data_IF_186942958857
#
_entry.id   IF_186942958857
#
_cell.length_a   1.000
_cell.length_b   1.000
_cell.length_c   1.000
_cell.angle_alpha   90.00
_cell.angle_beta   90.00
_cell.angle_gamma   90.00
#
_symmetry.space_group_name_H-M   'P 1'
#
loop_
_entity.id
_entity.type
_entity.pdbx_description
1 polymer ?
#
# COMPACT_ATOMS: atom_id res chain seq x y z
N UNK A 1 33.55 36.73 21.61
CA UNK A 1 32.66 35.57 21.77
C UNK A 1 32.23 34.95 20.68
N UNK A 2 32.48 33.21 20.45
CA UNK A 2 32.81 32.51 19.41
C UNK A 2 31.62 31.50 20.61
N UNK A 3 30.17 31.46 19.79
CA UNK A 3 29.04 30.61 20.24
C UNK A 3 29.38 29.30 19.09
N UNK A 4 30.01 28.04 19.59
CA UNK A 4 29.70 26.78 18.67
C UNK A 4 28.55 25.69 18.64
N UNK A 5 27.69 26.02 17.98
CA UNK A 5 27.01 25.21 18.35
C UNK A 5 27.11 23.70 17.81
N UNK A 6 27.04 22.61 18.37
CA UNK A 6 27.25 21.03 18.23
C UNK A 6 26.67 20.57 17.49
N UNK A 7 27.17 20.09 16.15
CA UNK A 7 26.12 19.33 15.13
C UNK A 7 25.95 17.88 15.49
N UNK A 8 24.16 17.53 15.44
CA UNK A 8 24.05 15.82 15.95
C UNK A 8 23.58 15.25 15.39
N UNK A 9 24.73 14.48 15.05
CA UNK A 9 24.54 13.52 14.19
C UNK A 9 23.84 12.28 14.21
N UNK A 10 22.50 12.15 13.42
CA UNK A 10 21.14 11.34 13.93
C UNK A 10 22.25 10.42 12.58
N UNK A 11 21.92 9.25 13.55
CA UNK A 11 22.30 7.69 12.79
C UNK A 11 21.01 6.86 12.86
N UNK A 12 20.34 6.90 11.66
CA UNK A 12 19.11 6.23 11.03
C UNK A 12 19.42 4.73 11.03
N UNK A 13 18.56 4.02 11.93
CA UNK A 13 19.16 2.42 11.33
C UNK A 13 19.10 1.97 10.43
N UNK A 14 20.49 1.51 10.17
CA UNK A 14 20.94 0.16 8.68
C UNK A 14 20.09 -0.71 8.40
N UNK A 15 18.59 -1.11 7.58
CA UNK A 15 18.16 -1.77 7.10
C UNK A 15 19.41 -3.06 6.56
N UNK A 16 20.23 -4.03 7.22
CA UNK A 16 20.41 -5.06 7.49
C UNK A 16 19.68 -5.51 6.02
N UNK A 17 20.25 -5.56 4.61
CA UNK A 17 19.93 -6.50 3.67
C UNK A 17 20.14 -7.97 4.12
N UNK A 18 19.21 -8.58 4.22
CA UNK A 18 19.18 -10.09 4.25
C UNK A 18 19.83 -11.11 3.22
N UNK A 19 21.18 -10.81 3.14
CA UNK A 19 21.85 -11.77 1.72
C UNK A 19 20.98 -13.23 2.17
N UNK A 20 20.52 -14.25 1.28
CA UNK A 20 19.87 -15.27 1.92
C UNK A 20 21.18 -16.23 0.71
N UNK A 21 21.94 -16.50 1.16
CA UNK A 21 22.44 -17.92 0.74
C UNK A 21 21.57 -19.07 0.79
N UNK A 22 21.45 -20.10 -0.12
CA UNK A 22 20.85 -21.45 -0.01
C UNK A 22 21.76 -21.89 0.42
N UNK A 23 21.04 -23.23 1.37
CA UNK A 23 21.76 -24.44 1.84
C UNK A 23 22.05 -25.72 0.52
N UNK A 24 23.49 -25.88 0.40
CA UNK A 24 24.10 -26.86 -0.37
C UNK A 24 23.88 -28.31 0.47
N UNK A 25 22.92 -29.14 -0.31
CA UNK A 25 22.53 -30.48 0.20
C UNK A 25 23.69 -31.58 -0.94
N UNK A 26 24.64 -32.21 -0.24
CA UNK A 26 25.71 -32.81 -0.67
C UNK A 26 25.18 -34.52 0.09
N UNK A 27 24.70 -35.18 -0.87
CA UNK A 27 24.92 -37.16 -0.82
C UNK A 27 24.45 -37.28 -1.70
N UNK A 28 25.05 -38.30 -2.79
CA UNK A 28 26.32 -39.43 -2.53
C UNK A 28 25.39 -41.00 -3.12
N UNK A 29 25.99 -41.61 -3.69
CA UNK A 29 25.89 -42.59 -4.12
C UNK A 29 25.04 -42.84 -5.16
N UNK A 30 25.43 -43.94 -6.64
CA UNK A 30 26.79 -44.68 -7.10
C UNK A 30 26.07 -45.55 -8.29
N UNK A 31 26.97 -45.60 -9.18
CA UNK A 31 26.84 -46.49 -10.14
C UNK A 31 25.88 -47.10 -11.47
N UNK A 32 25.90 -46.53 -12.76
CA UNK A 32 25.90 -47.78 -13.54
C UNK A 32 26.61 -47.29 -14.90
N UNK A 33 27.76 -47.78 -15.35
CA UNK A 33 28.32 -47.59 -16.54
C UNK A 33 27.01 -48.05 -17.75
N UNK A 34 27.54 -47.17 -19.16
CA UNK A 34 27.30 -47.76 -20.30
C UNK A 34 27.90 -47.01 -21.12
N UNK A 35 29.14 -47.13 -21.56
CA UNK A 35 29.82 -46.81 -23.48
C UNK A 35 28.89 -46.78 -24.20
N UNK A 36 28.82 -46.16 -25.28
CA UNK A 36 28.50 -46.35 -25.97
C UNK A 36 28.57 -44.44 -27.24
N UNK A 37 29.26 -44.60 -27.93
CA UNK A 37 29.41 -43.36 -29.02
C UNK A 37 29.15 -43.35 -29.98
N UNK A 38 28.63 -41.95 -30.22
CA UNK A 38 28.28 -41.96 -31.48
C UNK A 38 27.99 -40.31 -32.53
N UNK A 39 29.08 -39.35 -33.17
CA UNK A 39 28.87 -38.69 -33.88
C UNK A 39 27.60 -38.37 -34.43
N UNK A 40 27.34 -36.80 -33.97
CA UNK A 40 26.85 -35.69 -35.00
C UNK A 40 26.40 -34.37 -34.59
N UNK A 41 27.95 -33.41 -35.69
CA UNK A 41 27.40 -32.59 -35.80
C UNK A 41 26.02 -32.06 -36.57
N UNK A 42 24.98 -30.84 -36.15
CA UNK A 42 24.74 -30.42 -37.59
C UNK A 42 24.81 -28.30 -37.08
N UNK A 43 25.58 -28.02 -37.75
CA UNK A 43 25.07 -26.68 -39.00
C UNK A 43 24.82 -25.77 -38.26
N UNK A 44 25.68 -24.88 -38.14
CA UNK A 44 25.44 -23.31 -38.49
C UNK A 44 24.12 -22.81 -38.63
N UNK A 45 23.49 -21.73 -38.28
CA UNK A 45 22.76 -21.37 -38.73
C UNK A 45 22.66 -19.71 -38.11
N UNK A 46 23.55 -19.01 -39.06
CA UNK A 46 23.26 -17.66 -39.34
C UNK A 46 21.63 -16.86 -39.43
N UNK A 47 21.44 -16.28 -38.45
CA UNK A 47 20.30 -15.55 -38.98
C UNK A 47 21.02 -14.05 -38.58
N UNK A 48 21.69 -13.19 -39.65
CA UNK A 48 21.22 -11.79 -39.90
C UNK A 48 20.04 -11.08 -39.62
N UNK A 49 20.01 -10.06 -38.78
CA UNK A 49 19.28 -9.23 -39.10
C UNK A 49 19.86 -7.81 -38.37
N UNK A 50 20.43 -7.03 -40.18
CA UNK A 50 20.96 -5.82 -39.69
C UNK A 50 19.78 -4.71 -39.29
N UNK A 51 20.14 -4.08 -37.97
CA UNK A 51 18.55 -2.92 -37.88
C UNK A 51 19.29 -1.96 -38.48
N UNK A 52 19.18 -1.88 -39.31
CA UNK A 52 19.31 -0.75 -40.55
C UNK A 52 18.85 0.64 -40.11
N UNK A 53 19.61 1.07 -39.45
CA UNK A 53 18.60 2.75 -39.28
C UNK A 53 19.03 3.29 -40.48
N UNK A 54 17.68 3.34 -41.29
CA UNK A 54 17.33 4.19 -42.31
C UNK A 54 17.31 5.16 -41.77
N UNK A 55 18.17 6.45 -42.39
CA UNK A 55 18.80 7.33 -42.68
C UNK A 55 17.92 8.13 -43.66
N UNK A 56 16.45 8.02 -43.66
CA UNK A 56 15.57 8.62 -44.73
C UNK A 56 15.66 10.04 -44.43
N UNK A 57 16.55 10.67 -45.07
CA UNK A 57 16.49 11.99 -45.17
C UNK A 57 15.00 12.63 -45.93
N UNK A 58 13.80 12.90 -45.65
CA UNK A 58 12.76 13.77 -45.74
C UNK A 58 12.70 14.65 -45.96
N UNK A 59 13.58 15.30 -47.25
CA UNK A 59 13.43 16.67 -47.41
C UNK A 59 12.22 17.24 -47.44
N UNK A 60 11.42 17.51 -46.56
CA UNK A 60 10.67 18.18 -46.34
C UNK A 60 10.80 19.62 -46.71
N UNK A 61 11.21 20.60 -48.12
CA UNK A 61 11.09 21.56 -48.33
C UNK A 61 9.97 21.98 -48.48
N UNK A 62 9.32 22.34 -47.29
CA UNK A 62 7.82 23.88 -48.61
C UNK A 62 6.94 23.51 -47.16
N UNK A 63 6.79 24.69 -46.28
CA UNK A 63 5.65 25.87 -46.68
C UNK A 63 6.22 26.81 -45.58
N UNK A 64 6.30 28.09 -46.02
CA UNK A 64 6.44 29.37 -45.43
C UNK A 64 5.57 29.83 -44.19
N UNK A 65 5.74 30.27 -43.02
CA UNK A 65 5.61 31.23 -42.65
C UNK A 65 4.30 31.96 -42.17
N UNK A 66 3.85 31.25 -41.93
CA UNK A 66 2.37 32.04 -40.97
C UNK A 66 2.61 32.31 -39.61
N UNK A 67 3.34 33.47 -39.18
CA UNK A 67 4.14 33.83 -37.92
C UNK A 67 3.16 33.75 -37.18
N UNK A 68 2.88 32.63 -36.55
CA UNK A 68 1.65 32.54 -35.13
C UNK A 68 2.18 32.51 -33.95
N UNK A 69 3.37 32.86 -33.92
CA UNK A 69 4.55 33.25 -32.78
C UNK A 69 4.17 34.04 -31.60
N UNK A 70 2.85 34.12 -31.58
CA UNK A 70 1.88 35.17 -30.54
C UNK A 70 1.07 34.36 -29.45
N UNK A 71 1.69 34.20 -28.35
CA UNK A 71 1.29 33.42 -26.79
C UNK A 71 0.14 32.40 -26.78
N UNK A 72 0.72 30.91 -27.49
CA UNK A 72 0.66 29.81 -26.34
C UNK A 72 1.69 29.75 -25.50
N UNK A 73 1.93 30.76 -24.63
CA UNK A 73 2.01 30.83 -23.34
C UNK A 73 1.63 29.41 -22.22
N UNK A 74 1.54 28.03 -23.02
CA UNK A 74 1.42 26.66 -22.46
C UNK A 74 0.62 26.92 -20.93
N UNK A 75 -0.48 26.75 -21.33
CA UNK A 75 -1.89 26.93 -20.19
C UNK A 75 -1.69 25.73 -19.24
N UNK A 76 -0.31 25.84 -18.35
CA UNK A 76 -0.86 24.37 -17.42
C UNK A 76 -1.06 25.02 -16.24
N UNK A 77 -2.38 24.64 -15.44
CA UNK A 77 -2.59 25.04 -14.47
C UNK A 77 -2.32 24.67 -13.10
N UNK A 78 -1.85 25.44 -12.25
CA UNK A 78 -1.56 24.85 -10.93
C UNK A 78 -2.19 24.30 -10.26
N UNK A 79 -2.14 22.24 -10.00
CA UNK A 79 -3.17 22.04 -8.82
C UNK A 79 -3.02 21.34 -7.39
N UNK A 80 -3.20 21.33 -6.65
CA UNK A 80 -2.72 20.29 -5.26
C UNK A 80 -3.69 19.22 -5.83
N UNK A 81 -2.66 17.98 -6.04
CA UNK A 81 -3.02 16.35 -5.81
C UNK A 81 -2.33 15.47 -4.55
N UNK A 82 -2.75 14.53 -4.19
CA UNK A 82 -1.82 13.78 -3.94
C UNK A 82 -1.59 12.45 -5.09
N UNK A 83 0.26 12.30 -4.77
CA UNK A 83 0.52 11.59 -5.66
C UNK A 83 0.41 10.28 -5.55
N UNK A 84 -0.30 9.40 -4.69
CA UNK A 84 -0.84 8.69 -4.86
C UNK A 84 -2.16 7.97 -5.73
N UNK A 85 -2.62 9.11 -6.04
CA UNK A 85 -4.41 9.19 -6.77
C UNK A 85 -3.52 9.84 -8.57
N UNK A 86 -2.31 10.10 -8.34
CA UNK A 86 -1.96 10.04 -10.16
C UNK A 86 -1.52 9.07 -10.63
N UNK A 87 -1.54 8.55 -11.92
CA UNK A 87 -1.22 7.56 -12.37
C UNK A 87 -0.04 7.63 -13.05
N UNK A 88 0.71 6.74 -13.65
CA UNK A 88 1.90 6.46 -14.23
C UNK A 88 0.95 6.46 -16.13
N UNK A 89 1.70 7.35 -17.13
CA UNK A 89 1.51 7.14 -18.43
C UNK A 89 2.55 5.72 -19.19
N UNK A 90 3.76 5.21 -18.46
CA UNK A 90 4.03 5.05 -18.79
C UNK A 90 4.41 3.23 -18.16
N UNK A 91 4.43 1.64 -18.81
CA UNK A 91 4.94 0.85 -17.61
C UNK A 91 5.75 0.34 -17.31
N UNK A 92 7.07 0.84 -17.92
CA UNK A 92 7.98 0.95 -17.54
C UNK A 92 9.05 2.91 -17.41
N UNK A 93 9.63 2.30 -16.18
CA UNK A 93 10.50 3.75 -15.88
C UNK A 93 12.15 3.43 -15.81
N UNK A 94 13.32 4.25 -15.84
CA UNK A 94 14.23 3.97 -15.58
C UNK A 94 14.80 4.11 -13.93
N UNK A 95 15.87 3.89 -13.46
CA UNK A 95 16.04 3.86 -12.34
C UNK A 95 16.76 4.85 -11.93
N UNK A 96 17.27 5.74 -12.92
CA UNK A 96 17.91 7.28 -12.62
C UNK A 96 17.09 7.94 -13.06
N UNK A 97 17.39 9.31 -12.36
CA UNK A 97 16.89 10.57 -13.11
C UNK A 97 18.66 11.19 -14.06
N UNK A 98 18.18 11.63 -14.93
CA UNK A 98 19.23 12.28 -15.58
C UNK A 98 20.11 13.22 -14.68
N UNK A 99 21.58 13.25 -14.64
CA UNK A 99 22.64 13.65 -13.83
C UNK A 99 22.20 13.66 -12.31
N UNK A 100 21.60 13.30 -11.77
CA UNK A 100 20.75 13.29 -10.35
C UNK A 100 21.72 12.23 -9.44
N UNK A 101 21.63 10.61 -10.39
CA UNK A 101 21.81 9.76 -10.26
C UNK A 101 20.65 8.41 -9.77
N UNK A 102 20.75 7.70 -8.88
CA UNK A 102 19.66 6.81 -8.73
C UNK A 102 18.01 7.63 -8.19
N UNK A 103 17.13 6.95 -8.44
CA UNK A 103 16.20 8.09 -7.60
C UNK A 103 15.89 7.62 -6.36
N UNK A 104 16.29 7.13 -6.03
CA UNK A 104 16.26 6.60 -4.23
C UNK A 104 17.21 7.34 -3.98
N UNK A 105 18.03 7.80 -4.09
CA UNK A 105 19.00 9.20 -3.63
C UNK A 105 18.38 10.05 -3.41
N UNK A 106 17.01 10.51 -4.38
CA UNK A 106 16.42 11.38 -4.69
C UNK A 106 15.44 12.00 -3.06
N UNK A 107 14.85 10.55 -2.71
CA UNK A 107 13.59 10.65 -1.42
C UNK A 107 13.78 11.12 -0.66
N UNK A 108 14.90 10.97 0.29
CA UNK A 108 15.29 11.72 1.15
C UNK A 108 15.42 13.41 1.34
N UNK A 109 15.39 13.61 -0.16
CA UNK A 109 15.53 14.85 -0.13
C UNK A 109 14.37 15.85 -0.30
N UNK A 110 13.02 15.13 -0.38
CA UNK A 110 11.95 15.54 -0.61
C UNK A 110 11.46 15.98 0.75
N UNK A 111 11.19 17.02 1.01
CA UNK A 111 10.39 17.65 2.25
C UNK A 111 8.94 17.46 2.34
N UNK A 112 8.67 16.94 3.64
CA UNK A 112 7.52 17.32 3.92
C UNK A 112 7.08 18.42 4.96
N UNK A 113 6.24 19.11 4.11
CA UNK A 113 6.13 20.58 5.37
C UNK A 113 4.52 20.46 5.77
N UNK A 114 4.38 20.31 7.35
CA UNK A 114 2.74 20.09 7.49
C UNK A 114 2.11 21.61 6.96
N UNK A 115 0.67 21.52 6.39
CA UNK A 115 0.14 22.63 5.91
C UNK A 115 -0.87 22.92 7.39
N UNK A 116 -0.78 23.36 7.71
CA UNK A 116 -1.99 23.95 8.82
C UNK A 116 -2.99 25.06 7.98
N UNK A 117 -3.76 24.15 7.01
CA UNK A 117 -4.87 24.99 6.57
C UNK A 117 -5.75 25.30 7.80
N UNK A 118 -6.70 26.36 7.40
CA UNK A 118 -7.27 26.99 8.72
C UNK A 118 -8.76 26.78 9.43
N UNK A 119 -9.14 25.29 8.84
CA UNK A 119 -10.31 24.82 8.77
C UNK A 119 -10.84 23.52 9.31
N UNK A 120 -9.53 22.80 9.05
CA UNK A 120 -9.82 21.34 8.74
C UNK A 120 -8.76 20.22 10.01
N UNK A 121 -9.62 19.44 10.34
CA UNK A 121 -8.80 19.11 11.70
C UNK A 121 -7.70 17.99 10.85
N UNK A 122 -7.76 17.83 9.57
CA UNK A 122 -6.77 16.86 8.95
C UNK A 122 -5.77 17.48 8.71
N UNK A 123 -4.38 16.87 9.66
CA UNK A 123 -2.97 17.39 9.44
C UNK A 123 -2.69 16.89 7.33
N UNK A 124 -2.66 17.68 6.62
CA UNK A 124 -1.95 17.31 5.37
C UNK A 124 -0.64 17.57 5.13
N UNK A 125 -0.25 17.21 4.62
CA UNK A 125 1.61 17.30 4.33
C UNK A 125 1.25 17.49 2.34
N UNK A 126 2.49 18.47 2.62
CA UNK A 126 2.60 18.85 1.53
C UNK A 126 4.07 18.18 1.18
N UNK A 127 4.16 17.72 0.42
CA UNK A 127 5.47 17.09 -0.24
C UNK A 127 6.35 18.31 -1.24
N UNK A 128 7.41 18.92 -0.79
CA UNK A 128 8.40 19.95 -1.55
C UNK A 128 9.49 19.29 -2.33
N UNK A 129 9.41 18.59 -3.44
CA UNK A 129 10.41 17.61 -4.35
C UNK A 129 11.92 18.78 -4.30
N UNK A 130 13.23 18.43 -4.47
CA UNK A 130 14.19 18.92 -4.94
C UNK A 130 14.05 19.39 -6.69
N UNK A 131 12.88 19.11 -7.37
CA UNK A 131 12.67 19.37 -8.58
C UNK A 131 11.43 20.10 -9.26
N UNK A 132 11.67 20.69 -10.47
CA UNK A 132 10.37 20.86 -10.97
C UNK A 132 9.13 20.45 -10.56
N UNK A 133 8.41 20.99 -10.40
CA UNK A 133 6.44 20.35 -10.89
C UNK A 133 6.48 19.29 -11.79
N UNK A 134 5.81 18.56 -11.33
CA UNK A 134 5.35 17.03 -12.55
C UNK A 134 4.23 17.51 -13.22
N UNK A 135 4.49 17.31 -14.63
CA UNK A 135 3.52 17.76 -15.59
C UNK A 135 2.52 16.41 -15.98
N UNK A 136 1.20 16.92 -15.51
CA UNK A 136 0.05 16.34 -15.44
C UNK A 136 -0.90 16.29 -16.81
N UNK A 137 -1.77 15.55 -17.24
CA UNK A 137 -3.15 15.26 -18.38
C UNK A 137 -3.72 15.10 -17.58
N UNK A 138 -5.10 15.96 -17.35
CA UNK A 138 -6.14 15.74 -16.95
C UNK A 138 -7.11 14.18 -17.94
N UNK A 139 -7.42 13.40 -17.66
CA UNK A 139 -8.27 12.60 -18.60
C UNK A 139 -9.67 12.16 -17.78
N UNK A 140 -10.75 12.59 -17.96
CA UNK A 140 -11.42 12.37 -17.10
C UNK A 140 -11.72 12.83 -15.69
N UNK A 141 -11.52 12.04 -14.53
CA UNK A 141 -11.75 12.03 -13.46
C UNK A 141 -9.96 12.00 -12.52
N UNK A 142 -9.50 11.23 -13.87
CA UNK A 142 -7.97 11.43 -13.21
C UNK A 142 -6.97 11.60 -13.49
N UNK A 143 -6.21 11.81 -12.98
CA UNK A 143 -4.76 12.95 -13.46
C UNK A 143 -3.47 11.38 -14.07
N UNK A 144 -2.98 11.98 -14.91
CA UNK A 144 -1.97 11.44 -15.79
C UNK A 144 -0.78 11.52 -15.85
N UNK A 145 0.46 10.93 -15.36
CA UNK A 145 1.83 11.83 -14.97
C UNK A 145 2.87 11.53 -16.41
N UNK A 146 3.13 12.79 -17.08
CA UNK A 146 3.90 12.74 -18.20
C UNK A 146 5.74 12.54 -17.60
N UNK A 147 5.90 12.43 -15.92
CA UNK A 147 6.82 12.70 -15.66
C UNK A 147 7.40 11.62 -14.75
N UNK A 148 7.24 10.46 -15.64
CA UNK A 148 6.49 8.88 -14.25
C UNK A 148 7.54 8.50 -13.31
N UNK A 149 8.59 9.44 -13.64
CA UNK A 149 10.49 8.90 -12.59
C UNK A 149 9.99 10.14 -11.67
N UNK A 150 9.43 11.10 -11.94
CA UNK A 150 9.25 11.94 -10.92
C UNK A 150 8.32 11.40 -9.88
N UNK A 151 7.46 11.44 -10.82
CA UNK A 151 5.84 10.90 -9.58
C UNK A 151 6.51 9.70 -8.63
N UNK A 152 6.82 8.57 -9.82
CA UNK A 152 8.00 7.40 -8.50
C UNK A 152 8.31 7.70 -7.30
N UNK A 153 9.35 9.11 -7.76
CA UNK A 153 10.23 9.68 -6.34
C UNK A 153 8.94 10.13 -5.12
N UNK A 154 8.05 10.78 -5.41
CA UNK A 154 7.12 11.37 -4.84
C UNK A 154 6.08 10.41 -4.32
N UNK A 155 5.92 9.12 -5.33
CA UNK A 155 5.07 8.19 -4.12
C UNK A 155 6.13 7.17 -2.88
N UNK A 156 7.08 7.22 -3.67
CA UNK A 156 8.34 6.64 -2.74
C UNK A 156 8.21 7.53 -1.46
N UNK A 157 8.06 8.60 -1.47
CA UNK A 157 7.96 9.82 -0.52
C UNK A 157 6.76 9.45 0.17
N UNK A 158 5.84 9.56 -0.53
CA UNK A 158 4.54 9.81 0.53
C UNK A 158 4.42 8.12 0.79
N UNK A 159 4.61 7.53 0.76
CA UNK A 159 4.52 5.75 1.40
C UNK A 159 5.46 5.95 2.56
N UNK A 160 6.41 6.80 2.93
CA UNK A 160 7.45 6.64 4.00
C UNK A 160 6.49 7.68 5.02
N UNK A 161 5.19 8.66 4.72
CA UNK A 161 4.84 8.95 5.45
C UNK A 161 3.33 8.81 5.74
N UNK A 162 2.94 7.67 4.65
CA UNK A 162 1.80 6.48 5.16
C UNK A 162 1.24 6.14 6.79
N UNK A 163 -0.07 6.31 6.83
CA UNK A 163 -0.77 6.49 6.63
C UNK A 163 -1.10 8.07 6.07
N UNK A 164 -0.37 9.31 6.50
CA UNK A 164 -0.91 10.35 6.44
C UNK A 164 -1.46 11.03 5.03
N UNK A 165 -2.36 11.81 4.60
CA UNK A 165 -2.28 12.33 3.41
C UNK A 165 -1.27 13.05 3.20
N UNK A 166 -0.94 12.89 1.93
CA UNK A 166 0.02 14.29 0.92
C UNK A 166 -0.36 14.49 0.28
N UNK A 167 -0.16 15.91 -0.13
CA UNK A 167 -0.24 16.57 -1.16
C UNK A 167 1.15 17.39 -2.02
N UNK A 168 1.11 17.00 -3.25
CA UNK A 168 2.40 17.88 -3.73
C UNK A 168 1.57 18.67 -4.96
N UNK A 169 2.03 19.98 -5.46
CA UNK A 169 2.00 20.91 -6.61
C UNK A 169 2.22 20.53 -7.64
N UNK A 170 1.85 20.05 -8.79
CA UNK A 170 1.93 19.91 -9.95
C UNK A 170 1.33 21.18 -11.38
N UNK A 171 1.61 20.69 -12.28
CA UNK A 171 0.77 21.46 -13.47
C UNK A 171 0.04 20.94 -14.62
N UNK A 172 -1.05 20.81 -14.27
CA UNK A 172 -2.04 20.37 -14.76
C UNK A 172 -2.53 20.82 -16.37
N UNK A 173 -2.97 20.28 -17.14
CA UNK A 173 -3.74 20.20 -18.42
C UNK A 173 -4.72 19.19 -18.94
N UNK A 174 -5.62 19.82 -19.72
CA UNK A 174 -6.88 18.87 -19.88
C UNK A 174 -6.61 18.24 -21.19
N UNK A 175 -5.45 18.58 -22.20
CA UNK A 175 -5.13 18.04 -23.59
C UNK A 175 -3.60 18.55 -23.58
N UNK A 176 -3.02 17.73 -24.78
CA UNK A 176 -1.73 18.03 -24.80
C UNK A 176 -1.79 19.05 -26.27
N UNK A 177 -0.34 19.67 -25.56
CA UNK A 177 0.03 20.64 -27.21
C UNK A 177 -0.44 19.84 -28.26
N UNK A 178 -0.66 20.40 -29.49
CA UNK A 178 -0.60 19.50 -30.93
C UNK A 178 0.69 19.22 -31.00
N UNK A 179 1.56 20.26 -31.52
CA UNK A 179 3.03 20.10 -31.72
C UNK A 179 3.66 18.27 -30.77
N UNK A 180 3.45 18.58 -29.59
CA UNK A 180 3.73 17.42 -28.95
C UNK A 180 3.07 15.93 -28.68
N UNK A 181 1.72 16.09 -29.53
CA UNK A 181 0.91 15.03 -29.00
C UNK A 181 1.02 13.92 -29.62
N UNK A 182 1.79 13.65 -30.65
CA UNK A 182 2.19 12.80 -31.27
C UNK A 182 3.08 11.91 -30.68
N UNK A 183 4.62 12.04 -30.11
CA UNK A 183 5.53 12.02 -28.97
C UNK A 183 5.17 11.64 -27.67
N UNK A 184 3.78 12.44 -27.05
CA UNK A 184 3.86 12.56 -25.65
C UNK A 184 2.78 11.04 -25.37
N UNK A 185 1.87 11.23 -26.72
CA UNK A 185 0.64 10.02 -27.16
C UNK A 185 1.05 8.59 -26.85
N UNK A 186 2.80 8.26 -27.50
CA UNK A 186 2.85 7.31 -27.27
C UNK A 186 3.76 6.52 -26.17
N UNK A 187 4.19 7.58 -25.35
CA UNK A 187 3.92 6.93 -23.80
C UNK A 187 3.10 6.26 -23.20
N UNK A 188 1.70 6.73 -23.39
CA UNK A 188 0.75 6.10 -23.20
C UNK A 188 0.64 4.20 -23.17
N UNK A 189 1.22 3.89 -22.43
CA UNK A 189 1.64 2.43 -22.80
C UNK A 189 1.58 1.88 -21.93
N UNK A 190 0.48 2.09 -20.50
CA UNK A 190 -0.05 1.04 -19.60
C UNK A 190 -0.74 -0.17 -19.62
N UNK A 191 -0.41 -1.13 -19.00
CA UNK A 191 -1.70 -2.32 -18.90
C UNK A 191 -2.63 -2.59 -17.83
N UNK A 192 -1.96 -1.53 -16.79
CA UNK A 192 -2.16 -1.73 -15.59
C UNK A 192 -3.23 -0.40 -14.85
N UNK A 193 -3.85 0.32 -15.82
CA UNK A 193 -4.32 1.47 -15.94
C UNK A 193 -3.46 2.76 -15.17
N UNK A 194 -1.80 2.53 -15.32
CA UNK A 194 -0.87 3.14 -14.43
C UNK A 194 -1.25 3.41 -13.01
N UNK A 195 -1.53 1.77 -12.86
CA UNK A 195 -1.32 1.64 -11.10
C UNK A 195 -0.45 1.18 -10.83
N UNK A 196 0.44 0.67 -11.45
CA UNK A 196 2.11 -0.57 -11.33
C UNK A 196 2.95 0.02 -12.54
N UNK A 197 4.19 0.01 -12.29
CA UNK A 197 4.75 0.49 -12.82
C UNK A 197 6.60 -0.39 -12.77
N UNK A 198 7.08 -0.79 -13.81
CA UNK A 198 8.26 -1.64 -13.75
C UNK A 198 9.89 -0.57 -13.71
N UNK A 199 10.48 -0.90 -12.53
CA UNK A 199 11.32 -0.20 -12.75
C UNK A 199 12.90 -0.92 -13.02
N UNK A 200 12.85 -0.90 -14.66
CA UNK A 200 14.14 -1.57 -15.43
C UNK A 200 15.09 -0.56 -15.71
N UNK A 201 16.62 -1.21 -15.96
CA UNK A 201 17.40 -0.41 -16.89
C UNK A 201 17.79 -1.67 -17.74
N UNK A 202 18.01 -1.20 -18.92
CA UNK A 202 18.45 -2.46 -19.96
C UNK A 202 17.76 -3.62 -20.01
N UNK A 203 18.01 -4.77 -19.48
CA UNK A 203 17.51 -5.87 -19.78
C UNK A 203 17.23 -6.19 -18.11
N UNK A 204 17.76 -5.54 -17.41
CA UNK A 204 17.71 -5.70 -15.93
C UNK A 204 16.27 -5.31 -15.03
N UNK A 205 15.35 -6.04 -14.81
CA UNK A 205 14.47 -5.59 -13.70
C UNK A 205 14.94 -5.69 -12.30
N UNK A 206 14.37 -4.61 -11.95
CA UNK A 206 14.78 -4.12 -10.42
C UNK A 206 13.96 -4.41 -9.39
N UNK A 207 12.99 -3.87 -9.61
CA UNK A 207 11.35 -3.42 -8.53
C UNK A 207 10.67 -3.87 -9.61
N UNK A 208 9.16 -4.24 -9.05
CA UNK A 208 7.65 -4.03 -9.84
C UNK A 208 6.67 -3.05 -8.55
N UNK A 209 6.69 -1.53 -9.08
CA UNK A 209 6.40 -0.89 -7.87
C UNK A 209 4.59 -0.54 -8.31
N UNK A 210 3.61 -0.64 -6.74
CA UNK A 210 2.58 -0.74 -6.97
C UNK A 210 1.84 -0.26 -5.12
N UNK A 211 2.17 1.11 -5.39
CA UNK A 211 1.76 2.29 -4.39
C UNK A 211 0.84 1.39 -3.52
N UNK A 212 -0.31 0.59 -3.93
CA UNK A 212 -1.95 0.32 -3.42
C UNK A 212 -1.13 -1.31 -2.91
N UNK A 213 -0.85 -2.00 -3.65
CA UNK A 213 -0.01 -3.37 -2.52
C UNK A 213 1.08 -2.70 -1.38
N UNK A 214 2.03 -1.72 -1.65
CA UNK A 214 3.23 -1.38 -0.60
C UNK A 214 2.27 -0.96 0.62
N UNK A 215 1.05 -0.15 0.46
CA UNK A 215 0.51 0.74 1.25
C UNK A 215 -0.30 -0.91 2.22
N UNK A 216 -0.98 -1.97 1.69
CA UNK A 216 -1.62 -2.81 1.98
C UNK A 216 -0.89 -3.88 3.12
N UNK A 217 0.60 -4.15 2.52
CA UNK A 217 2.03 -4.63 3.23
C UNK A 217 2.13 -4.09 4.50
N UNK A 218 2.26 -2.13 4.69
CA UNK A 218 2.46 -1.82 5.72
C UNK A 218 1.48 -1.65 6.67
N UNK A 219 0.20 -1.88 6.41
CA UNK A 219 -0.92 -2.26 6.98
C UNK A 219 -1.36 -3.45 7.85
N UNK A 220 -0.70 -4.54 6.90
CA UNK A 220 -0.55 -5.57 7.24
C UNK A 220 0.36 -6.27 8.39
N UNK A 221 1.23 -5.53 8.42
CA UNK A 221 2.26 -5.36 9.58
C UNK A 221 1.77 -5.13 10.64
N UNK A 222 1.30 -3.68 10.78
CA UNK A 222 0.65 -3.23 12.29
C UNK A 222 -0.48 -4.22 12.76
N UNK A 223 -1.53 -4.44 11.32
CA UNK A 223 -2.75 -4.70 11.97
C UNK A 223 -2.58 -6.42 12.70
N UNK A 224 -1.72 -7.29 11.60
CA UNK A 224 -1.04 -8.43 12.66
C UNK A 224 -0.02 -8.66 13.52
N UNK A 225 0.84 -7.07 14.14
CA UNK A 225 1.15 -6.90 15.21
C UNK A 225 0.12 -6.80 16.39
N UNK A 226 -1.17 -6.12 15.76
CA UNK A 226 -1.90 -5.85 16.83
C UNK A 226 -2.85 -7.07 17.56
N UNK A 227 -2.86 -7.87 16.04
CA UNK A 227 -3.68 -9.25 16.58
C UNK A 227 -2.98 -10.29 17.28
N UNK A 228 -2.00 -10.10 16.85
CA UNK A 228 -0.85 -11.14 17.43
C UNK A 228 -1.04 -10.59 19.35
N UNK A 229 -0.67 -9.45 19.91
CA UNK A 229 -1.03 -9.12 20.99
C UNK A 229 -2.24 -9.36 21.60
N UNK A 230 -3.39 -8.74 20.66
CA UNK A 230 -4.28 -9.54 21.41
C UNK A 230 -4.80 -11.08 21.68
N UNK A 231 -4.25 -11.99 20.54
CA UNK A 231 -4.50 -12.76 20.45
C UNK A 231 -3.62 -14.07 21.97
N UNK A 232 -2.15 -13.23 21.69
CA UNK A 232 -1.09 -13.16 22.98
C UNK A 232 -2.38 -13.16 25.11
N UNK A 233 -3.08 -12.01 24.45
CA UNK A 233 -3.64 -11.85 25.84
C UNK A 233 -4.67 -13.41 25.93
N UNK A 234 -5.36 -14.01 25.06
CA UNK A 234 -6.35 -14.95 25.35
C UNK A 234 -5.68 -16.04 25.29
N UNK A 235 -4.10 -16.51 24.88
CA UNK A 235 -4.06 -17.28 25.22
C UNK A 235 -3.30 -17.61 26.92
N UNK A 236 -2.87 -16.25 27.55
CA UNK A 236 -2.79 -16.47 28.73
C UNK A 236 -3.94 -16.70 29.57
N UNK A 237 -5.26 -16.19 29.24
CA UNK A 237 -6.37 -15.95 30.15
C UNK A 237 -6.55 -17.53 30.40
N UNK A 238 -6.87 -18.91 29.85
CA UNK A 238 -6.60 -20.21 29.95
C UNK A 238 -5.42 -20.62 31.30
N UNK A 239 -4.32 -20.23 30.82
CA UNK A 239 -3.29 -20.51 32.09
C UNK A 239 -3.82 -19.80 33.76
N UNK A 240 -3.96 -18.37 33.58
CA UNK A 240 -4.38 -17.55 34.62
C UNK A 240 -5.20 -18.49 35.33
N UNK A 241 -6.56 -18.90 34.43
CA UNK A 241 -7.97 -19.29 35.03
C UNK A 241 -7.80 -21.13 35.48
N UNK A 242 -7.03 -21.56 34.81
CA UNK A 242 -6.11 -22.59 35.50
C UNK A 242 -5.72 -22.49 36.81
N UNK A 243 -4.78 -21.54 37.24
CA UNK A 243 -3.80 -21.04 37.98
C UNK A 243 -5.05 -20.64 39.32
N UNK A 244 -5.93 -19.88 38.86
CA UNK A 244 -7.01 -19.47 39.49
C UNK A 244 -7.87 -20.27 40.34
N UNK A 245 -7.89 -21.80 39.47
CA UNK A 245 -9.00 -22.78 39.78
C UNK A 245 -8.03 -23.52 40.29
N UNK A 246 -7.26 -23.97 40.40
CA UNK A 246 -6.11 -24.75 41.37
C UNK A 246 -6.17 -23.98 42.81
N UNK A 247 -5.84 -22.97 42.92
CA UNK A 247 -5.35 -22.09 44.10
C UNK A 247 -6.78 -21.68 45.01
N UNK A 248 -8.18 -22.23 44.25
CA UNK A 248 -9.48 -22.72 44.97
C UNK A 248 -9.78 -21.31 45.48
N UNK A 249 -9.03 -19.94 44.72
CA UNK A 249 -9.74 -18.34 44.52
C UNK A 249 -11.01 -17.90 44.20
N UNK A 250 -11.58 -18.96 43.17
CA UNK A 250 -12.78 -18.71 42.08
C UNK A 250 -13.75 -19.28 42.96
N UNK A 251 -13.66 -20.18 44.02
CA UNK A 251 -15.09 -20.84 44.67
C UNK A 251 -15.67 -21.74 43.68
N UNK A 252 -15.01 -22.19 42.45
CA UNK A 252 -15.62 -22.73 41.16
C UNK A 252 -15.72 -24.13 41.55
N UNK A 253 -16.89 -24.88 41.81
CA UNK A 253 -16.67 -26.54 42.18
C UNK A 253 -16.99 -27.55 40.89
N UNK A 254 -16.90 -26.71 39.68
CA UNK A 254 -16.81 -27.60 37.99
C UNK A 254 -15.66 -27.51 37.57
N UNK A 255 -14.75 -28.15 36.90
CA UNK A 255 -13.87 -28.39 36.33
C UNK A 255 -14.06 -27.65 34.53
N UNK A 256 -15.40 -27.76 34.25
CA UNK A 256 -16.15 -27.07 32.92
C UNK A 256 -14.98 -25.96 32.27
N UNK A 257 -14.70 -24.90 33.69
CA UNK A 257 -13.99 -23.79 32.70
C UNK A 257 -12.37 -23.60 32.50
N UNK A 258 -12.01 -25.06 33.03
CA UNK A 258 -10.41 -25.47 32.47
C UNK A 258 -10.92 -26.40 31.06
N UNK A 259 -11.51 -27.18 30.97
CA UNK A 259 -12.15 -27.73 29.49
C UNK A 259 -12.48 -26.45 28.76
N UNK A 260 -13.06 -25.32 29.24
CA UNK A 260 -13.43 -23.98 28.25
C UNK A 260 -12.59 -23.71 27.64
N UNK A 261 -11.49 -23.20 28.14
CA UNK A 261 -10.29 -22.94 28.99
C UNK A 261 -9.24 -23.56 27.29
N UNK A 262 -8.99 -24.57 27.18
CA UNK A 262 -8.27 -25.54 26.61
C UNK A 262 -8.60 -25.49 24.79
N UNK A 263 -10.36 -25.70 25.27
CA UNK A 263 -11.07 -25.20 23.63
C UNK A 263 -10.71 -24.07 23.42
N UNK A 264 -10.65 -23.06 24.00
CA UNK A 264 -10.65 -21.35 23.17
C UNK A 264 -9.00 -21.46 22.96
N UNK A 265 -8.01 -21.95 23.50
CA UNK A 265 -6.85 -21.88 23.25
C UNK A 265 -6.57 -22.83 22.06
N UNK A 266 -7.07 -23.71 21.42
CA UNK A 266 -7.16 -24.83 20.10
C UNK A 266 -8.15 -24.12 18.91
N UNK A 267 -9.23 -23.73 19.45
CA UNK A 267 -10.23 -22.41 18.56
C UNK A 267 -9.27 -20.63 18.50
N UNK A 268 -8.48 -20.22 19.39
CA UNK A 268 -7.45 -19.53 18.91
C UNK A 268 -6.30 -20.14 17.47
N UNK A 269 -6.09 -20.94 17.70
CA UNK A 269 -4.72 -21.40 16.96
C UNK A 269 -5.67 -21.78 15.53
N UNK A 270 -6.53 -22.23 15.77
CA UNK A 270 -6.94 -22.57 14.27
C UNK A 270 -7.37 -21.26 13.91
N UNK A 271 -8.10 -20.47 14.61
CA UNK A 271 -8.18 -18.81 13.77
C UNK A 271 -7.33 -18.02 13.47
N UNK A 272 -5.96 -18.14 14.10
CA UNK A 272 -4.74 -17.93 13.36
C UNK A 272 -4.61 -18.53 12.44
N UNK A 273 -4.38 -19.48 12.04
CA UNK A 273 -4.45 -19.55 10.52
C UNK A 273 -5.00 -19.45 9.03
N UNK A 274 -6.54 -18.94 9.81
CA UNK A 274 -7.10 -19.11 9.03
C UNK A 274 -7.17 -17.41 8.38
N UNK A 275 -6.82 -16.15 9.38
CA UNK A 275 -6.34 -15.17 9.85
C UNK A 275 -5.68 -14.75 8.64
N UNK A 276 -4.81 -15.03 8.30
CA UNK A 276 -3.78 -14.30 7.06
C UNK A 276 -4.69 -13.51 5.66
N UNK A 277 -5.74 -14.60 5.70
CA UNK A 277 -6.07 -14.29 3.99
C UNK A 277 -7.28 -12.92 4.30
N UNK A 278 -8.04 -13.52 5.65
CA UNK A 278 -8.63 -12.12 6.08
C UNK A 278 -7.87 -10.91 6.57
N UNK A 279 -7.24 -11.07 7.32
CA UNK A 279 -5.88 -9.53 7.27
C UNK A 279 -5.66 -8.88 5.94
N UNK A 280 -5.17 -9.46 5.31
CA UNK A 280 -5.21 -8.91 3.92
C UNK A 280 -6.27 -8.12 3.18
N UNK A 281 -7.11 -8.88 3.20
CA UNK A 281 -8.59 -8.12 2.85
C UNK A 281 -9.19 -6.89 3.81
N UNK A 282 -8.74 -7.44 4.92
CA UNK A 282 -9.33 -6.27 6.29
C UNK A 282 -8.22 -4.94 5.92
N UNK A 283 -6.67 -5.13 5.26
CA UNK A 283 -5.81 -4.03 5.07
C UNK A 283 -6.05 -3.63 3.72
N UNK A 284 -6.67 -4.09 2.84
CA UNK A 284 -6.66 -3.69 1.43
C UNK A 284 -8.18 -2.76 1.80
N UNK A 285 -9.31 -2.95 2.38
CA UNK A 285 -10.24 -2.35 2.75
C UNK A 285 -10.08 -0.79 3.21
N UNK A 286 -9.13 -1.22 4.33
CA UNK A 286 -8.51 -0.21 4.84
C UNK A 286 -8.02 0.92 4.47
N UNK A 287 -7.01 0.68 3.61
CA UNK A 287 -6.46 1.44 2.51
C UNK A 287 -7.34 2.55 1.51
N UNK A 288 -8.40 1.56 1.09
CA UNK A 288 -9.40 2.48 0.51
C UNK A 288 -10.20 3.20 1.47
N UNK A 289 -10.75 3.07 2.80
CA UNK A 289 -11.00 3.98 3.10
C UNK A 289 -10.42 5.42 3.52
N UNK A 290 -8.54 5.26 4.00
CA UNK A 290 -7.81 6.09 4.01
C UNK A 290 -7.57 7.15 2.92
N UNK A 291 -8.02 6.29 1.60
CA UNK A 291 -8.32 7.62 0.46
C UNK A 291 -9.29 7.72 -0.16
N UNK A 292 -10.66 6.98 0.41
CA UNK A 292 -11.71 8.18 0.44
C UNK A 292 -11.91 9.23 1.83
N UNK A 293 -10.60 8.77 2.96
CA UNK A 293 -11.38 10.37 3.86
C UNK A 293 -11.94 9.51 4.62
N UNK A 294 -12.37 8.65 4.44
CA UNK A 294 -13.03 7.98 5.77
C UNK A 294 -12.96 7.40 6.59
N UNK A 295 -11.51 8.10 7.15
CA UNK A 295 -10.77 7.29 8.10
C UNK A 295 -10.90 8.66 9.57
N UNK A 296 -11.40 7.93 10.93
CA UNK A 296 -11.64 8.63 11.96
C UNK A 296 -10.04 8.24 12.74
N UNK A 297 -9.52 9.34 12.97
CA UNK A 297 -8.65 9.31 13.96
C UNK A 297 -9.46 9.53 15.36
N UNK A 298 -9.39 7.53 15.84
CA UNK A 298 -10.16 7.82 17.63
C UNK A 298 -9.12 8.22 18.49
N UNK A 299 -9.56 9.85 18.35
CA UNK A 299 -8.80 10.13 19.78
C UNK A 299 -9.26 9.52 20.60
N UNK A 300 -7.41 8.73 21.45
CA UNK A 300 -8.11 7.86 22.62
C UNK A 300 -8.75 8.54 23.91
N UNK A 301 -10.12 7.63 23.92
CA UNK A 301 -10.41 7.45 25.23
C UNK A 301 -9.84 7.63 26.19
N UNK A 302 -8.60 7.03 26.60
CA UNK A 302 -7.58 7.33 27.26
C UNK A 302 -6.34 8.62 27.45
N UNK A 303 -6.50 9.68 26.55
CA UNK A 303 -5.94 11.01 26.45
C UNK A 303 -5.37 11.26 27.58
N UNK A 304 -5.34 10.91 28.80
CA UNK A 304 -5.07 11.85 29.85
C UNK A 304 -3.83 11.93 30.13
N UNK A 305 -3.46 13.06 29.68
CA UNK A 305 -2.71 14.76 29.56
C UNK A 305 -1.03 13.39 30.38
N UNK A 306 -0.61 13.20 28.70
CA UNK A 306 0.97 13.72 28.95
C UNK A 306 1.32 14.23 27.97
N UNK A 307 2.00 15.65 28.56
CA UNK A 307 2.22 16.29 28.34
C UNK A 307 4.00 16.34 28.43
N UNK A 308 4.28 15.47 27.42
CA UNK A 308 6.25 14.72 27.34
C UNK A 308 6.58 15.65 25.69
N UNK A 309 7.87 16.16 25.87
CA UNK A 309 8.48 17.05 24.64
C UNK A 309 9.32 16.10 23.79
N UNK A 310 8.96 14.38 23.99
CA UNK A 310 9.84 13.25 23.22
C UNK A 310 9.12 12.45 22.21
N UNK A 311 9.18 12.68 20.82
CA UNK A 311 8.68 11.89 19.49
C UNK A 311 7.40 11.04 19.87
N UNK A 312 6.51 11.51 20.46
CA UNK A 312 5.30 10.77 20.80
C UNK A 312 5.19 10.22 19.74
N UNK A 313 4.79 8.96 19.46
CA UNK A 313 4.81 8.55 18.06
C UNK A 313 2.91 8.54 17.71
N UNK A 314 2.32 9.35 16.95
CA UNK A 314 0.99 9.63 16.47
C UNK A 314 0.47 8.56 16.73
N UNK A 315 -0.93 7.96 16.96
CA UNK A 315 -1.52 6.56 17.20
C UNK A 315 -2.01 7.31 16.13
N UNK A 316 -1.07 5.32 15.31
CA UNK A 316 -1.71 5.13 13.96
C UNK A 316 -3.63 5.21 13.28
N UNK A 317 -3.97 6.11 13.13
CA UNK A 317 -5.44 6.13 12.43
C UNK A 317 -5.98 4.80 12.07
N UNK A 318 -7.10 4.51 12.73
CA UNK A 318 -7.97 3.21 12.37
C UNK A 318 -9.71 3.28 12.06
N UNK A 319 -9.72 2.77 10.71
CA UNK A 319 -11.05 2.45 10.54
C UNK A 319 -11.82 1.91 10.85
N UNK A 320 -13.04 2.31 10.45
CA UNK A 320 -13.79 1.60 11.06
C UNK A 320 -14.71 0.69 10.72
N UNK A 321 -13.58 -0.03 9.35
CA UNK A 321 -13.25 -1.37 8.90
C UNK A 321 -12.87 -2.24 9.77
N UNK A 322 -11.67 -1.72 10.32
CA UNK A 322 -10.09 -2.30 11.35
C UNK A 322 -10.90 -2.50 12.42
N UNK A 323 -11.96 -1.28 13.07
CA UNK A 323 -12.31 -1.34 14.49
C UNK A 323 -13.90 -2.39 14.23
N UNK A 324 -14.37 -2.66 13.32
CA UNK A 324 -15.31 -3.46 13.24
C UNK A 324 -14.52 -5.04 13.13
N UNK A 325 -14.04 -5.05 12.44
CA UNK A 325 -13.24 -6.45 12.49
C UNK A 325 -12.35 -6.70 13.51
N UNK A 326 -11.56 -5.99 14.43
CA UNK A 326 -11.33 -6.25 15.64
C UNK A 326 -12.22 -6.64 16.70
N UNK A 327 -13.75 -5.77 16.86
CA UNK A 327 -14.47 -6.28 17.72
C UNK A 327 -15.33 -7.43 17.64
N UNK A 328 -15.61 -7.45 16.37
CA UNK A 328 -16.19 -9.17 15.75
C UNK A 328 -15.33 -10.07 16.23
N UNK A 329 -14.28 -9.92 16.17
CA UNK A 329 -12.60 -11.29 16.64
C UNK A 329 -12.64 -10.99 18.16
N UNK A 330 -13.11 -9.73 19.06
CA UNK A 330 -13.02 -9.85 20.58
C UNK A 330 -14.10 -10.72 21.26
N UNK A 331 -15.58 -10.29 20.35
CA UNK A 331 -16.55 -10.98 20.33
C UNK A 331 -16.37 -12.34 20.43
N UNK A 332 -15.89 -12.75 19.16
CA UNK A 332 -15.65 -14.03 18.41
C UNK A 332 -15.14 -14.73 19.72
N UNK A 333 -13.43 -14.31 20.28
CA UNK A 333 -12.92 -14.73 21.22
C UNK A 333 -13.34 -14.74 22.54
N UNK A 334 -14.24 -14.05 23.16
CA UNK A 334 -15.43 -13.75 24.44
C UNK A 334 -16.15 -14.73 24.30
N UNK A 335 -16.93 -14.87 23.25
CA UNK A 335 -18.36 -15.70 23.12
C UNK A 335 -18.00 -17.36 23.62
N UNK A 336 -16.88 -18.13 24.07
CA UNK A 336 -17.04 -19.42 24.90
C UNK A 336 -17.03 -18.86 26.09
N UNK A 337 -16.33 -17.44 26.98
CA UNK A 337 -16.58 -17.48 27.85
C UNK A 337 -17.82 -17.02 28.14
N UNK A 338 -18.28 -16.49 27.62
CA UNK A 338 -20.26 -16.23 27.64
C UNK A 338 -20.64 -17.47 28.21
N UNK A 339 -20.52 -17.89 27.15
CA UNK A 339 -21.40 -19.50 27.35
C UNK A 339 -21.04 -20.22 28.56
N UNK A 340 -19.73 -20.22 28.65
CA UNK A 340 -19.41 -20.61 30.09
C UNK A 340 -19.81 -20.19 30.93
N UNK A 341 -20.17 -18.82 31.31
CA UNK A 341 -20.47 -18.01 32.39
C UNK A 341 -22.16 -18.69 32.30
N UNK A 342 -23.13 -18.66 31.33
CA UNK A 342 -24.26 -18.94 31.32
C UNK A 342 -24.81 -20.10 31.94
N UNK A 343 -24.03 -21.22 31.85
CA UNK A 343 -24.21 -23.11 32.29
C UNK A 343 -24.78 -22.40 33.93
N UNK A 344 -23.21 -21.58 34.75
CA UNK A 344 -23.86 -21.11 36.37
C UNK A 344 -24.88 -20.38 36.47
N UNK A 345 -26.02 -19.98 36.03
CA UNK A 345 -27.45 -19.41 36.06
C UNK A 345 -27.21 -17.85 36.22
N UNK A 346 -25.73 -17.36 35.55
CA UNK A 346 -26.17 -15.93 35.25
C UNK A 346 -26.53 -15.71 34.04
N UNK A 347 -27.28 -14.12 34.30
CA UNK A 347 -28.66 -14.03 33.82
C UNK A 347 -28.74 -13.98 32.02
N UNK A 348 -29.74 -14.23 31.94
CA UNK A 348 -30.26 -14.20 30.16
C UNK A 348 -29.67 -13.03 29.61
N UNK A 349 -29.69 -12.13 30.35
CA UNK A 349 -29.09 -10.63 29.66
C UNK A 349 -28.12 -10.13 29.02
N UNK A 350 -27.23 -10.74 30.04
CA UNK A 350 -25.50 -10.55 29.26
C UNK A 350 -25.44 -11.28 27.90
N UNK A 351 -26.24 -12.13 27.71
CA UNK A 351 -26.08 -13.42 26.45
C UNK A 351 -26.92 -12.73 25.26
N UNK A 352 -28.06 -11.86 25.76
CA UNK A 352 -29.14 -10.90 24.95
C UNK A 352 -28.13 -9.45 24.39
N UNK A 353 -27.54 -9.28 25.29
CA UNK A 353 -26.89 -7.80 25.30
C UNK A 353 -25.27 -8.23 23.87
N UNK A 354 -24.65 -9.29 24.00
CA UNK A 354 -23.65 -9.64 23.42
C UNK A 354 -24.21 -10.00 22.14
N UNK A 355 -25.24 -10.96 22.19
CA UNK A 355 -25.71 -10.78 20.49
C UNK A 355 -26.36 -10.05 19.48
N UNK A 356 -26.77 -9.08 20.34
CA UNK A 356 -26.90 -7.65 19.99
C UNK A 356 -25.99 -6.67 19.25
N UNK A 357 -24.71 -6.66 20.12
CA UNK A 357 -23.42 -6.32 19.46
C UNK A 357 -23.08 -6.90 18.55
N UNK A 358 -22.60 -8.42 18.55
CA UNK A 358 -22.68 -9.27 17.56
C UNK A 358 -23.21 -9.14 16.42
N UNK A 359 -24.38 -8.67 16.03
CA UNK A 359 -25.55 -8.89 14.98
C UNK A 359 -24.96 -6.94 14.52
N UNK A 360 -24.89 -6.08 15.37
CA UNK A 360 -24.35 -4.88 14.66
C UNK A 360 -23.18 -4.71 14.16
N UNK A 361 -22.05 -5.39 14.52
CA UNK A 361 -20.75 -5.50 14.08
C UNK A 361 -20.91 -6.17 12.69
N UNK A 362 -21.42 -7.40 12.88
CA UNK A 362 -21.57 -8.35 11.54
C UNK A 362 -22.41 -7.83 10.69
N UNK A 363 -23.55 -6.70 10.97
CA UNK A 363 -23.86 -5.66 9.93
C UNK A 363 -23.35 -4.79 9.57
N UNK A 364 -22.63 -3.93 10.11
CA UNK A 364 -21.44 -2.82 9.95
C UNK A 364 -20.42 -3.40 8.86
N UNK A 365 -19.73 -4.61 9.11
CA UNK A 365 -18.75 -5.47 8.39
C UNK A 365 -19.85 -5.92 7.39
N UNK A 366 -20.94 -6.38 7.34
CA UNK A 366 -21.28 -7.06 6.31
C UNK A 366 -21.87 -5.43 4.81
N UNK A 367 -21.93 -4.83 5.53
CA UNK A 367 -22.00 -2.85 4.61
C UNK A 367 -20.75 -3.10 4.23
N UNK A 368 -19.71 -3.22 4.72
CA UNK A 368 -18.22 -2.24 4.59
C UNK A 368 -18.00 -3.39 3.29
N UNK A 369 -18.45 -4.71 3.35
CA UNK A 369 -17.71 -6.00 2.51
C UNK A 369 -18.86 -5.70 1.54
N UNK A 370 -20.25 -5.43 0.97
CA UNK A 370 -20.79 -4.86 0.33
C UNK A 370 -20.94 -3.88 -0.50
N UNK A 371 -20.25 -2.59 0.01
CA UNK A 371 -20.10 -1.17 -0.66
C UNK A 371 -18.81 -1.47 -1.08
N UNK A 372 -17.59 -2.44 -0.72
CA UNK A 372 -16.82 -2.48 -1.46
C UNK A 372 -16.36 -3.28 -2.58
N UNK A 373 -17.42 -4.50 -2.60
CA UNK A 373 -17.81 -5.37 -3.86
C UNK A 373 -18.84 -4.62 -4.63
N UNK A 374 -19.66 -3.86 -4.21
CA UNK A 374 -20.63 -2.77 -5.41
C UNK A 374 -19.47 -2.00 -6.31
N UNK A 375 -18.33 -1.38 -5.93
CA UNK A 375 -17.66 -0.32 -6.51
C UNK A 375 -17.01 -1.39 -7.83
N UNK A 376 -16.65 -2.60 -8.18
CA UNK A 376 -16.39 -3.10 -8.65
C UNK A 376 -17.58 -4.13 -10.00
N UNK A 377 -18.49 -2.76 -9.70
CA UNK A 377 -19.41 -3.58 -11.17
C UNK A 377 -18.67 -3.41 -12.17
N UNK A 378 -18.93 -4.26 -13.37
CA UNK A 378 -18.47 -3.40 -14.43
C UNK A 378 -18.65 -2.15 -15.20
N UNK A 379 -18.35 -1.17 -14.87
CA UNK A 379 -18.50 0.17 -15.14
C UNK A 379 -19.24 0.08 -17.05
N UNK A 380 -20.45 0.56 -16.81
CA UNK A 380 -20.80 0.05 -17.99
C UNK A 380 -19.60 1.32 -18.76
N UNK A 381 -19.01 0.78 -19.67
CA UNK A 381 -18.27 1.11 -20.50
C UNK A 381 -19.33 1.73 -21.50
N UNK A 382 -19.53 3.09 -20.89
CA UNK A 382 -20.16 3.67 -22.49
C UNK A 382 -19.23 3.90 -23.00
N UNK A 383 -19.04 3.06 -24.43
CA UNK A 383 -19.02 3.32 -25.72
C UNK A 383 -19.15 4.45 -26.48
N UNK A 384 -17.98 5.32 -26.20
CA UNK A 384 -18.20 6.62 -26.60
C UNK A 384 -18.36 6.16 -28.06
N UNK A 385 -19.68 5.90 -28.83
CA UNK A 385 -19.94 5.65 -30.34
C UNK A 385 -19.18 6.47 -30.97
N UNK A 386 -18.42 6.54 -31.89
CA UNK A 386 -17.64 7.37 -32.84
C UNK A 386 -19.11 7.79 -33.55
N UNK A 387 -19.32 9.01 -32.88
CA UNK A 387 -19.93 10.08 -33.92
C UNK A 387 -19.44 11.15 -34.01
N UNK A 388 -19.41 11.46 -35.84
CA UNK A 388 -19.03 12.52 -36.56
C UNK A 388 -17.45 12.44 -37.27
N UNK A 389 -17.40 11.66 -37.90
CA UNK A 389 -16.64 11.70 -39.14
C UNK A 389 -17.63 11.82 -40.39
N UNK A 390 -18.36 12.34 -40.68
CA UNK A 390 -18.54 13.52 -41.88
C UNK A 390 -18.39 15.04 -41.41
#
# INVERSE_FOLDING_TARGET
MASTCPEASRSSPVLRKGSGTAPNTGDADADAATDGPLDSDPASDKQDAEDREGEGESDFEGDEDGDTTGHEADDWEELYACPLDVRFTQEKIHPFFYRRGPIVNVVPKIRAVLMREHSSADEILELVPPFNHIHCLRKGTELWSLDNRRLYALQLAAMEHWPRQCRVRLLCRDRLPRHKFKTQYRKFNTTSEGRTIDVCARYQQFDTWNWFNRAVELEWYYLSSRLGTLFSVFEILPVVGAVLYRTGVTGLGSRVPLVAGFALAFAVDFLRQRVLIFERRICELHVRAILDGDVKYIGGICRRSQHNDDGEEDPAPTSAVQLAAMLSLCLLLLLPYVLGVTRDKLRSSLLSCWTGLACVLAVQLASALRDAGGAAGPEQEKRLTPKHRE
#
